data_IF_989358914241
#
_entry.id   IF_989358914241
#
_cell.length_a   1.000
_cell.length_b   1.000
_cell.length_c   1.000
_cell.angle_alpha   90.00
_cell.angle_beta   90.00
_cell.angle_gamma   90.00
#
_symmetry.space_group_name_H-M   'P 1'
#
loop_
_entity.id
_entity.type
_entity.pdbx_description
1 polymer ?
#
# COMPACT_ATOMS: atom_id res chain seq x y z
N UNK A 1 14.18 -4.41 9.78
CA UNK A 1 12.83 -4.48 11.49
C UNK A 1 12.51 -3.26 11.86
N UNK A 2 13.36 -1.89 11.71
CA UNK A 2 12.76 -1.01 11.81
C UNK A 2 11.06 -0.35 11.30
N UNK A 3 11.35 -0.84 9.83
CA UNK A 3 9.87 -0.21 9.10
C UNK A 3 8.74 -0.72 9.52
N UNK A 4 9.05 -1.85 9.57
CA UNK A 4 7.60 -3.00 10.25
C UNK A 4 7.31 -2.77 11.56
N UNK A 5 7.79 -2.08 12.77
CA UNK A 5 7.37 -1.62 14.11
C UNK A 5 6.62 -0.67 13.46
N UNK A 6 7.53 0.30 12.30
CA UNK A 6 6.95 2.05 12.64
C UNK A 6 5.18 1.65 11.89
N UNK A 7 5.03 1.04 10.81
CA UNK A 7 3.73 0.79 10.25
C UNK A 7 3.34 -0.12 11.19
N UNK A 8 3.24 -1.17 12.00
CA UNK A 8 1.98 -1.76 12.99
C UNK A 8 1.22 -0.82 13.58
N UNK A 9 1.46 0.27 14.32
CA UNK A 9 0.72 0.90 14.91
C UNK A 9 -0.38 2.27 14.35
N UNK A 10 0.49 2.95 13.51
CA UNK A 10 -0.68 3.80 12.57
C UNK A 10 0.47 4.01 11.49
N UNK A 11 -0.09 3.20 10.26
CA UNK A 11 0.65 2.64 9.02
C UNK A 11 -0.35 2.98 8.28
N UNK A 12 0.17 3.43 6.97
CA UNK A 12 -0.34 3.20 5.76
C UNK A 12 0.42 2.54 4.50
N UNK A 13 0.04 1.36 3.90
CA UNK A 13 0.98 0.80 2.38
C UNK A 13 0.19 1.26 1.20
N UNK A 14 0.69 1.98 0.26
CA UNK A 14 0.65 2.29 -1.11
C UNK A 14 1.62 1.31 -1.82
N UNK A 15 0.40 -0.13 -1.95
CA UNK A 15 0.83 -1.13 -2.45
C UNK A 15 1.52 -1.24 -4.05
N UNK A 16 2.02 -1.90 -4.36
CA UNK A 16 2.56 -2.15 -5.80
C UNK A 16 1.12 -2.25 -6.88
N UNK A 17 0.23 -3.44 -6.44
CA UNK A 17 -0.99 -3.71 -6.25
C UNK A 17 -0.93 -3.95 -8.06
N UNK A 18 -0.57 -4.57 -9.11
CA UNK A 18 -0.64 -4.47 -10.47
C UNK A 18 -2.36 -4.96 -10.62
N UNK A 19 -3.14 -5.90 -10.23
CA UNK A 19 -4.32 -6.39 -10.52
C UNK A 19 -3.78 -7.40 -11.44
N UNK A 20 -2.83 -8.10 -10.97
CA UNK A 20 -2.46 -9.84 -11.75
C UNK A 20 -3.09 -10.41 -10.32
N UNK A 21 -3.66 -11.90 -10.87
CA UNK A 21 -4.30 -12.20 -9.91
C UNK A 21 -3.02 -13.22 -8.85
N UNK A 22 -1.73 -13.62 -9.42
CA UNK A 22 -0.51 -13.82 -9.22
C UNK A 22 0.14 -12.89 -7.87
N UNK A 23 0.11 -11.80 -8.66
CA UNK A 23 1.15 -10.72 -7.94
C UNK A 23 0.44 -9.95 -6.38
N UNK A 24 -0.95 -9.46 -7.02
CA UNK A 24 -1.98 -9.12 -5.54
C UNK A 24 -1.78 -10.13 -4.61
N UNK A 25 -2.34 -11.33 -4.76
CA UNK A 25 -1.92 -12.58 -3.41
C UNK A 25 -0.58 -12.69 -3.30
N UNK A 26 0.62 -12.38 -3.56
CA UNK A 26 1.75 -12.50 -3.28
C UNK A 26 1.81 -11.63 -2.36
N UNK A 27 1.99 -9.96 -2.90
CA UNK A 27 2.01 -8.87 -2.04
C UNK A 27 1.35 -9.45 -0.59
N UNK A 28 -0.55 -9.52 -0.91
CA UNK A 28 -1.03 -9.75 0.56
C UNK A 28 -0.45 -10.89 1.51
N UNK A 29 0.03 -11.84 0.98
CA UNK A 29 0.62 -12.56 1.68
C UNK A 29 2.14 -12.23 2.57
N UNK A 30 3.46 -11.41 1.51
CA UNK A 30 4.00 -10.73 2.42
C UNK A 30 3.71 -9.77 3.03
N UNK A 31 2.71 -9.22 3.31
CA UNK A 31 2.21 -8.21 4.01
C UNK A 31 1.85 -8.66 5.54
N UNK A 32 0.81 -9.79 5.35
CA UNK A 32 0.70 -10.52 6.33
C UNK A 32 1.94 -11.40 6.73
N UNK A 33 2.76 -11.75 6.19
CA UNK A 33 4.47 -12.58 6.80
C UNK A 33 4.83 -11.27 7.97
N UNK A 34 5.19 -10.05 7.07
CA UNK A 34 6.08 -9.38 7.56
C UNK A 34 5.12 -8.31 8.91
N UNK A 35 3.84 -8.75 9.22
CA UNK A 35 2.93 -7.98 9.70
C UNK A 35 2.57 -8.95 11.11
N UNK A 36 1.98 -9.73 10.47
CA UNK A 36 1.22 -11.20 11.15
C UNK A 36 -0.24 -10.49 11.42
N UNK A 37 -0.94 -10.44 12.70
CA UNK A 37 -2.12 -9.98 13.43
C UNK A 37 -2.17 -8.24 13.24
N UNK A 38 -1.23 -7.54 12.75
CA UNK A 38 -1.20 -5.90 13.04
C UNK A 38 -1.40 -5.97 11.47
N UNK A 39 -1.32 -6.68 10.45
CA UNK A 39 -1.81 -6.58 8.83
C UNK A 39 -3.35 -5.95 8.43
N UNK A 40 -3.96 -6.62 9.42
CA UNK A 40 -5.30 -6.49 9.34
C UNK A 40 -5.67 -4.83 9.49
N UNK A 41 -5.00 -4.74 10.70
CA UNK A 41 -4.55 -3.22 10.93
C UNK A 41 -4.53 -1.67 10.07
N UNK A 42 -3.92 -2.57 9.13
CA UNK A 42 -2.84 -1.45 8.28
C UNK A 42 -3.89 -0.97 7.09
N UNK A 43 -4.29 0.46 6.93
CA UNK A 43 -4.83 0.92 5.72
C UNK A 43 -3.65 0.47 4.53
N UNK A 44 -4.47 0.18 3.32
CA UNK A 44 -3.92 -0.79 2.29
C UNK A 44 -4.04 -0.11 0.69
N UNK A 45 -3.58 0.48 -0.03
CA UNK A 45 -4.49 0.99 -1.33
C UNK A 45 -3.03 0.61 -2.49
N UNK A 46 -3.92 0.77 -3.71
CA UNK A 46 -3.52 0.61 -4.99
C UNK A 46 -3.66 2.09 -6.03
N UNK A 47 -2.92 3.27 -5.65
CA UNK A 47 -3.17 4.17 -6.63
C UNK A 47 -3.56 4.03 -7.93
N UNK A 48 -2.28 2.87 -8.45
CA UNK A 48 -2.94 2.49 -10.02
C UNK A 48 -4.18 2.35 -10.44
N UNK A 49 -5.31 1.85 -9.50
CA UNK A 49 -6.35 1.52 -10.08
C UNK A 49 -6.93 2.95 -10.01
N UNK A 50 -6.11 4.11 -9.89
CA UNK A 50 -6.89 5.31 -10.59
C UNK A 50 -5.51 5.75 -11.16
N UNK A 51 -4.62 5.97 -11.87
CA UNK A 51 -3.62 6.18 -12.29
C UNK A 51 -3.39 5.41 -13.26
N UNK A 52 -3.17 4.32 -13.50
CA UNK A 52 -2.84 3.01 -13.92
C UNK A 52 -0.97 2.85 -13.77
N UNK A 53 -0.58 1.68 -14.23
CA UNK A 53 0.92 1.73 -14.16
C UNK A 53 1.99 2.88 -14.87
N UNK A 54 2.31 3.11 -14.69
CA UNK A 54 3.33 4.22 -14.89
C UNK A 54 4.74 3.76 -15.06
N UNK A 55 4.83 2.27 -15.05
CA UNK A 55 5.92 1.87 -14.98
C UNK A 55 6.94 2.32 -14.75
N UNK A 56 8.23 3.24 -15.66
CA UNK A 56 9.25 3.53 -14.47
C UNK A 56 9.25 5.18 -13.54
N UNK A 57 7.88 5.54 -14.05
CA UNK A 57 7.75 6.78 -13.12
C UNK A 57 6.72 6.20 -11.94
N UNK A 58 5.71 5.12 -11.96
CA UNK A 58 5.41 4.18 -10.68
C UNK A 58 5.60 4.60 -9.77
N UNK A 59 7.20 4.61 -9.37
CA UNK A 59 7.54 4.54 -8.00
C UNK A 59 7.46 5.76 -7.35
N UNK A 60 8.19 6.92 -8.43
CA UNK A 60 7.88 8.21 -8.08
C UNK A 60 6.78 8.66 -7.76
N UNK A 61 5.98 8.97 -8.21
CA UNK A 61 4.88 9.36 -8.36
C UNK A 61 3.55 8.58 -6.89
N UNK A 62 3.70 7.27 -6.67
CA UNK A 62 3.78 6.70 -5.25
C UNK A 62 4.17 7.17 -4.75
N UNK A 63 5.45 7.45 -4.24
CA UNK A 63 6.23 8.10 -2.77
C UNK A 63 5.52 9.66 -2.69
N UNK A 64 4.99 10.38 -3.71
CA UNK A 64 4.32 11.57 -3.51
C UNK A 64 3.10 11.33 -2.89
N UNK A 65 2.19 9.74 -3.21
CA UNK A 65 1.05 9.87 -3.07
C UNK A 65 1.31 9.49 -1.42
N UNK A 66 1.67 8.89 -0.60
CA UNK A 66 2.38 8.32 0.52
C UNK A 66 3.16 9.70 1.38
N UNK A 67 3.65 10.10 1.00
CA UNK A 67 3.88 11.81 1.43
C UNK A 67 2.68 12.61 2.02
N UNK A 68 1.98 12.78 0.29
CA UNK A 68 0.77 13.70 0.70
C UNK A 68 -0.59 12.77 1.83
N UNK A 69 -0.63 11.63 2.25
CA UNK A 69 -1.31 11.28 3.03
C UNK A 69 -0.66 11.47 4.26
N UNK A 70 0.60 11.01 4.41
CA UNK A 70 0.87 11.56 5.68
C UNK A 70 0.67 13.01 6.28
N UNK A 71 0.77 14.16 5.09
CA UNK A 71 0.62 15.63 5.60
C UNK A 71 -1.11 15.57 5.49
N UNK A 72 -1.79 15.04 5.12
CA UNK A 72 -3.35 15.09 5.12
C UNK A 72 -3.75 14.60 6.05
N UNK A 73 -3.55 13.16 6.20
CA UNK A 73 -4.13 12.25 7.56
C UNK A 73 -5.47 11.81 6.65
N UNK A 74 -5.14 11.76 5.36
CA UNK A 74 -6.42 10.63 4.60
C UNK A 74 -5.63 9.78 3.61
N UNK A 75 -5.67 8.82 3.20
CA UNK A 75 -5.52 7.59 2.43
C UNK A 75 -6.02 7.64 1.55
N UNK A 76 -5.69 7.55 0.02
CA UNK A 76 -6.29 7.31 -1.13
C UNK A 76 -6.72 5.96 -1.41
N UNK A 77 -8.06 5.91 -2.09
CA UNK A 77 -8.48 4.13 -2.18
C UNK A 77 -8.01 4.09 -3.54
N UNK A 78 -8.39 2.07 -3.33
CA UNK A 78 -8.35 1.50 -4.59
C UNK A 78 -9.61 1.51 -5.13
N UNK A 79 -10.42 2.16 -6.32
CA UNK A 79 -11.08 2.09 -7.18
C UNK A 79 -11.24 0.70 -7.99
N UNK A 80 -12.90 0.88 -8.09
CA UNK A 80 -12.73 -0.31 -8.79
C UNK A 80 -12.59 -2.20 -7.93
N UNK A 81 -12.35 -1.94 -6.97
CA UNK A 81 -12.76 -3.38 -6.01
C UNK A 81 -14.04 -3.81 -5.58
N UNK A 82 -14.42 -4.06 -6.43
CA UNK A 82 -16.60 -4.69 -6.03
C UNK A 82 -16.42 -6.22 -6.05
N UNK A 83 -15.18 -7.06 -6.37
CA UNK A 83 -15.09 -8.20 -6.49
C UNK A 83 -14.03 -8.45 -5.70
N UNK A 84 -13.62 -8.87 -4.72
CA UNK A 84 -11.90 -8.57 -3.94
C UNK A 84 -11.93 -10.48 -3.98
N UNK A 85 -10.61 -10.60 -4.21
CA UNK A 85 -9.74 -11.99 -4.29
C UNK A 85 -10.20 -12.51 -2.83
N UNK A 86 -10.95 -13.58 -2.85
CA UNK A 86 -10.54 -13.88 -1.31
C UNK A 86 -9.77 -14.36 -0.47
N UNK A 87 -8.71 -14.35 -1.36
CA UNK A 87 -7.22 -14.59 -1.20
C UNK A 87 -6.60 -13.42 -0.35
N UNK A 88 -7.46 -12.26 -0.94
CA UNK A 88 -6.71 -10.71 -0.78
C UNK A 88 -8.16 -10.27 -0.03
N UNK A 89 -7.73 -10.27 1.51
CA UNK A 89 -8.49 -9.78 2.70
C UNK A 89 -8.44 -9.11 3.92
N UNK A 90 -7.30 -8.28 3.21
CA UNK A 90 -6.36 -7.18 4.15
C UNK A 90 -7.93 -6.06 3.57
N UNK A 91 -7.31 -4.95 4.28
CA UNK A 91 -8.07 -3.63 4.27
C UNK A 91 -7.37 -2.70 3.31
N UNK A 92 -7.86 -3.07 1.97
CA UNK A 92 -7.46 -2.06 0.73
C UNK A 92 -8.30 -0.94 0.63
N UNK A 93 -8.55 -0.12 1.48
CA UNK A 93 -9.01 0.93 1.25
C UNK A 93 -10.44 1.15 0.24
N UNK A 94 -11.41 0.67 0.22
CA UNK A 94 -11.88 0.12 -1.18
C UNK A 94 -13.12 1.50 -1.51
N UNK A 95 -12.98 1.77 -3.24
CA UNK A 95 -13.55 2.98 -3.45
C UNK A 95 -13.40 4.26 -3.05
N UNK A 96 -13.68 4.38 -1.69
CA UNK A 96 -13.33 5.91 -1.29
C UNK A 96 -12.39 6.37 -0.46
N UNK A 97 -11.89 7.61 -0.34
CA UNK A 97 -10.60 7.75 0.25
C UNK A 97 -11.03 7.95 1.53
N UNK A 98 -10.36 7.51 2.78
CA UNK A 98 -10.50 7.53 4.44
C UNK A 98 -9.82 8.55 4.97
N UNK A 99 -10.17 9.19 6.08
CA UNK A 99 -9.28 10.11 6.87
C UNK A 99 -8.38 9.34 7.77
N UNK A 100 -7.72 8.64 8.13
CA UNK A 100 -6.87 7.83 9.17
C UNK A 100 -5.94 8.63 9.77
N UNK A 101 -5.42 8.75 11.05
CA UNK A 101 -4.74 9.00 11.26
C UNK A 101 -3.43 8.19 11.40
N UNK A 102 -2.48 8.69 10.50
CA UNK A 102 -0.78 7.95 10.26
C UNK A 102 0.42 8.55 10.53
N UNK A 103 1.45 8.31 11.11
CA UNK A 103 2.47 8.12 11.61
C UNK A 103 3.78 8.28 10.41
N UNK A 104 2.82 6.81 9.67
CA UNK A 104 4.36 6.48 8.53
C UNK A 104 3.12 5.96 7.41
N UNK A 105 4.27 5.95 6.61
CA UNK A 105 3.72 5.22 5.35
C UNK A 105 4.40 4.98 4.22
N UNK A 106 4.19 3.43 3.71
CA UNK A 106 5.42 2.97 2.75
C UNK A 106 4.65 2.73 1.69
N UNK A 107 5.73 3.07 0.59
CA UNK A 107 5.51 2.80 -0.80
C UNK A 107 5.83 1.53 -1.71
N UNK A 108 5.66 0.43 -1.51
CA UNK A 108 6.13 -0.99 -2.45
C UNK A 108 6.36 -0.61 -3.85
N UNK A 109 7.04 -0.88 -4.22
CA UNK A 109 7.24 -1.53 -5.65
C UNK A 109 8.01 -2.50 -6.43
N UNK A 110 8.08 -3.17 -7.19
CA UNK A 110 7.84 -4.52 -7.62
C UNK A 110 8.46 -4.43 -9.18
N UNK A 111 9.90 -4.56 -9.81
CA UNK A 111 10.10 -4.89 -11.12
C UNK A 111 10.10 -5.78 -11.59
N UNK A 112 10.72 -6.21 -12.95
CA UNK A 112 10.73 -7.13 -13.37
C UNK A 112 12.44 -7.77 -13.06
N UNK A 113 12.46 -8.93 -13.00
CA UNK A 113 13.34 -10.06 -12.45
C UNK A 113 13.82 -9.54 -11.06
N UNK A 114 12.90 -9.37 -10.40
CA UNK A 114 13.06 -9.23 -8.73
C UNK A 114 13.37 -7.98 -8.32
N UNK A 115 13.95 -7.03 -9.12
CA UNK A 115 14.45 -5.79 -8.56
C UNK A 115 12.86 -4.71 -7.38
N UNK A 116 13.15 -5.16 -6.75
CA UNK A 116 12.04 -4.60 -5.82
C UNK A 116 12.51 -3.63 -4.66
N UNK A 117 11.44 -2.57 -4.43
CA UNK A 117 12.18 -1.32 -3.62
C UNK A 117 10.70 -0.99 -2.61
N UNK A 118 10.98 -0.42 -1.12
CA UNK A 118 10.41 -0.07 -0.01
C UNK A 118 11.17 1.41 0.23
N UNK A 119 9.99 2.21 0.27
CA UNK A 119 9.81 3.41 0.84
C UNK A 119 9.77 3.57 2.03
N UNK A 120 10.01 4.12 2.42
CA UNK A 120 9.11 4.31 4.34
C UNK A 120 9.34 5.79 4.56
N UNK A 121 8.48 6.31 4.98
CA UNK A 121 8.19 7.75 5.33
C UNK A 121 7.42 8.03 6.65
N UNK A 122 7.99 8.83 7.56
CA UNK A 122 7.65 9.28 8.80
C UNK A 122 7.44 10.68 9.13
N UNK A 123 6.23 11.18 9.45
CA UNK A 123 5.84 12.79 10.24
C UNK A 123 7.12 12.93 10.85
N UNK A 124 6.95 14.25 10.94
CA UNK A 124 8.55 14.69 11.51
C UNK A 124 8.45 15.64 12.93
#
# INVERSE_FOLDING_TARGET
MGSEMCIRDRGYINAHGTSTSAGDVAETNAIKSVFGDSASKIAISSTKSMTGHLLGAAGGIEAIFAVLALRDQSVPPTINLDNPDPACDLDYVPHVARDVKIKHALSNSFGFGGTNATLLFSQV
#
